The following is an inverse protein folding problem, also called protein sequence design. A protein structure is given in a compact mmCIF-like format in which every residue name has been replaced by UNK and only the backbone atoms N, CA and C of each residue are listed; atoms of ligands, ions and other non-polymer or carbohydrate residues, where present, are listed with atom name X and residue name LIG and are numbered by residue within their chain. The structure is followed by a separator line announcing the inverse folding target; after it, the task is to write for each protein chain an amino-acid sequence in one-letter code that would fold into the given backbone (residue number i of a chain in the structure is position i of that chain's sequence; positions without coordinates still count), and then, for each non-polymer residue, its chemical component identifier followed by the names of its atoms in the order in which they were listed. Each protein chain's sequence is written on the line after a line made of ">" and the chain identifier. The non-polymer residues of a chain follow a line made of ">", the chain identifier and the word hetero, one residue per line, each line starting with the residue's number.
data_IF_453802745708
#
_entry.id   IF_453802745708
#
_cell.length_a   1.000
_cell.length_b   1.000
_cell.length_c   1.000
_cell.angle_alpha   90.00
_cell.angle_beta   90.00
_cell.angle_gamma   90.00
#
_symmetry.space_group_name_H-M   'P 1'
#
loop_
_entity.id
_entity.type
_entity.pdbx_description
1 polymer ?
#
# COMPACT_ATOMS: atom_id res chain seq x y z
N UNK A 1 -14.86 -14.80 47.47
CA UNK A 1 -15.11 -14.60 46.29
C UNK A 1 -14.06 -13.63 45.79
N UNK A 2 -14.00 -12.69 46.33
CA UNK A 2 -12.88 -11.42 45.89
C UNK A 2 -12.49 -11.13 45.31
N UNK A 3 -11.61 -12.39 45.74
CA UNK A 3 -9.75 -12.99 45.42
C UNK A 3 -9.69 -13.55 44.06
N UNK A 4 -10.94 -14.65 44.25
CA UNK A 4 -11.17 -14.93 42.97
C UNK A 4 -11.58 -14.26 41.43
N UNK A 5 -12.62 -13.12 41.99
CA UNK A 5 -12.61 -12.33 41.14
C UNK A 5 -11.58 -11.53 40.47
N UNK A 6 -10.54 -11.28 41.55
CA UNK A 6 -9.72 -10.27 41.58
C UNK A 6 -8.51 -11.53 40.40
N UNK A 7 -8.42 -12.59 40.69
CA UNK A 7 -7.47 -13.68 39.91
C UNK A 7 -7.83 -13.82 38.10
N UNK A 8 -9.32 -13.43 38.03
CA UNK A 8 -10.11 -13.50 36.95
C UNK A 8 -9.75 -12.21 35.73
N UNK A 9 -9.80 -11.08 36.52
CA UNK A 9 -9.79 -9.84 35.74
C UNK A 9 -7.89 -9.70 35.44
N UNK A 10 -7.10 -10.02 36.30
CA UNK A 10 -5.68 -10.49 36.01
C UNK A 10 -5.67 -11.03 34.25
N UNK A 11 -6.33 -12.39 34.62
CA UNK A 11 -6.48 -13.22 33.52
C UNK A 11 -6.53 -12.75 32.38
N UNK A 12 -8.08 -12.33 31.98
CA UNK A 12 -8.82 -12.06 31.27
C UNK A 12 -7.47 -10.43 30.73
N UNK A 13 -7.04 -9.42 30.89
CA UNK A 13 -5.77 -8.41 31.26
C UNK A 13 -4.94 -8.75 30.36
N UNK A 14 -4.05 -10.13 30.82
CA UNK A 14 -2.83 -10.58 30.17
C UNK A 14 -3.50 -11.21 28.64
N UNK A 15 -4.21 -12.44 28.99
CA UNK A 15 -4.68 -12.31 27.23
C UNK A 15 -4.88 -11.02 26.58
N UNK A 16 -5.46 -10.31 26.32
CA UNK A 16 -5.83 -9.00 25.50
C UNK A 16 -4.61 -8.51 25.75
N UNK A 17 -4.04 -8.37 26.53
CA UNK A 17 -2.61 -7.61 25.91
C UNK A 17 -1.66 -8.59 24.90
N UNK A 18 -1.69 -10.27 25.10
CA UNK A 18 -1.22 -11.00 24.58
C UNK A 18 -1.65 -11.24 23.06
N UNK A 19 -2.84 -10.74 23.07
CA UNK A 19 -3.75 -10.98 21.70
C UNK A 19 -2.91 -9.37 20.81
N UNK A 20 -3.06 -8.45 21.83
CA UNK A 20 -2.61 -7.22 20.88
C UNK A 20 -1.39 -7.31 20.44
N UNK A 21 -0.50 -7.82 21.54
CA UNK A 21 1.16 -8.44 21.02
C UNK A 21 1.40 -9.08 19.49
N UNK A 22 0.90 -9.75 19.42
CA UNK A 22 0.45 -10.83 18.31
C UNK A 22 0.08 -10.71 17.21
N UNK A 23 -1.34 -9.38 17.31
CA UNK A 23 -1.94 -9.08 16.31
C UNK A 23 -0.87 -8.03 15.87
N UNK A 24 -0.10 -6.96 16.81
CA UNK A 24 0.62 -5.72 16.11
C UNK A 24 1.91 -6.70 15.57
N UNK A 25 2.84 -7.76 15.77
CA UNK A 25 3.57 -7.93 15.41
C UNK A 25 3.21 -9.14 13.68
N UNK A 26 2.04 -9.76 13.81
CA UNK A 26 1.38 -9.82 12.47
C UNK A 26 1.00 -9.00 11.31
N UNK A 27 1.14 -7.42 12.17
CA UNK A 27 0.92 -6.38 11.22
C UNK A 27 2.13 -6.45 10.47
N UNK A 28 3.37 -6.32 11.30
CA UNK A 28 4.32 -5.45 10.83
C UNK A 28 4.83 -6.54 9.87
N UNK A 29 4.67 -8.05 10.36
CA UNK A 29 5.62 -9.07 9.77
C UNK A 29 4.88 -9.26 8.24
N UNK A 30 3.74 -8.61 7.89
CA UNK A 30 2.61 -8.84 7.06
C UNK A 30 2.97 -7.67 6.01
N UNK A 31 3.56 -6.14 6.70
CA UNK A 31 3.69 -5.19 5.87
C UNK A 31 4.85 -5.47 4.97
N UNK A 32 6.04 -5.44 6.54
CA UNK A 32 7.40 -5.53 5.95
C UNK A 32 7.61 -6.99 4.46
N UNK A 33 7.05 -7.80 5.21
CA UNK A 33 7.01 -9.58 3.90
C UNK A 33 6.30 -8.53 2.05
N UNK A 34 5.31 -7.73 2.51
CA UNK A 34 4.59 -7.31 1.46
C UNK A 34 5.71 -6.32 0.84
N UNK A 35 6.32 -5.31 1.57
CA UNK A 35 7.13 -4.34 0.75
C UNK A 35 8.64 -4.94 0.11
N UNK A 36 8.85 -5.53 0.89
CA UNK A 36 10.04 -7.19 0.68
C UNK A 36 9.73 -7.31 -1.44
N UNK A 37 8.49 -7.80 -0.59
CA UNK A 37 8.24 -9.00 -2.22
C UNK A 37 7.79 -7.58 -3.72
N UNK A 38 7.54 -6.58 -3.31
CA UNK A 38 7.65 -5.10 -4.19
C UNK A 38 9.34 -5.17 -4.48
N UNK A 39 9.96 -4.93 -3.74
CA UNK A 39 11.38 -4.60 -4.02
C UNK A 39 11.96 -5.92 -4.85
N UNK A 40 11.90 -7.08 -4.39
CA UNK A 40 12.13 -8.46 -5.08
C UNK A 40 11.52 -8.50 -7.18
N UNK A 41 10.72 -7.60 -6.78
CA UNK A 41 10.02 -7.75 -8.04
C UNK A 41 11.17 -6.30 -9.08
N UNK A 42 10.59 -5.58 -8.57
CA UNK A 42 11.96 -4.45 -8.97
C UNK A 42 13.31 -4.95 -9.49
N UNK A 43 13.28 -5.39 -8.35
CA UNK A 43 14.96 -6.36 -8.85
C UNK A 43 14.93 -7.25 -9.78
N UNK A 44 13.88 -7.56 -10.73
CA UNK A 44 13.67 -8.78 -11.83
C UNK A 44 14.07 -10.35 -10.94
N UNK A 45 14.25 -10.16 -9.52
CA UNK A 45 14.39 -11.08 -8.68
C UNK A 45 12.92 -12.22 -8.35
N UNK A 46 11.40 -11.93 -8.84
CA UNK A 46 10.34 -12.49 -8.88
C UNK A 46 9.28 -12.51 -9.78
N UNK A 47 8.92 -13.51 -11.04
CA UNK A 47 7.93 -12.59 -11.73
C UNK A 47 6.79 -12.29 -11.48
N UNK A 48 6.07 -11.40 -12.56
CA UNK A 48 5.41 -10.74 -12.37
C UNK A 48 3.89 -11.16 -11.59
N UNK A 49 3.22 -12.60 -11.72
CA UNK A 49 2.47 -13.70 -11.41
C UNK A 49 2.56 -13.68 -9.99
N UNK A 50 3.80 -13.40 -9.06
CA UNK A 50 3.67 -13.83 -7.68
C UNK A 50 2.99 -12.16 -7.22
N UNK A 51 3.64 -11.13 -8.14
CA UNK A 51 3.22 -9.87 -7.23
C UNK A 51 1.40 -9.77 -7.42
N UNK A 52 0.70 -10.45 -8.75
CA UNK A 52 -0.54 -10.43 -8.93
C UNK A 52 -1.18 -11.49 -8.24
N UNK A 53 -0.65 -12.28 -7.82
CA UNK A 53 -1.27 -13.31 -6.42
C UNK A 53 -1.37 -12.22 -5.62
N UNK A 54 -0.11 -11.67 -4.90
CA UNK A 54 -0.15 -11.03 -3.50
C UNK A 54 -0.85 -9.63 -3.43
N UNK A 55 -0.97 -9.12 -4.57
CA UNK A 55 -2.02 -8.32 -4.79
C UNK A 55 -3.63 -8.86 -4.76
N UNK A 56 -4.16 -9.76 -5.46
CA UNK A 56 -5.19 -10.23 -5.28
C UNK A 56 -6.08 -11.14 -3.76
N UNK A 57 -4.27 -11.18 -3.03
CA UNK A 57 -4.80 -11.92 -1.84
C UNK A 57 -5.48 -10.86 -0.73
N UNK A 58 -4.32 -9.73 -0.74
CA UNK A 58 -4.96 -8.47 -0.31
C UNK A 58 -6.12 -8.09 -0.35
N UNK A 59 -6.69 -7.96 -1.87
CA UNK A 59 -7.88 -7.24 -2.20
C UNK A 59 -9.26 -7.97 -2.15
N UNK A 60 -8.90 -9.37 -1.48
CA UNK A 60 -9.60 -10.43 -1.58
C UNK A 60 -11.21 -9.96 -0.50
N UNK A 61 -10.35 -8.82 0.85
CA UNK A 61 -12.04 -9.05 1.62
C UNK A 61 -12.61 -7.60 1.30
N UNK A 62 -11.85 -6.89 -0.06
CA UNK A 62 -13.21 -5.96 -0.60
C UNK A 62 -13.64 -7.00 -1.88
N UNK A 63 -13.51 -8.00 -2.40
CA UNK A 63 -13.98 -8.86 -3.54
C UNK A 63 -15.73 -9.26 -3.10
N UNK A 64 -16.27 -9.14 -3.88
CA UNK A 64 -18.10 -9.12 -3.57
C UNK A 64 -17.99 -10.72 -3.19
N UNK A 65 -18.45 -11.16 -2.45
CA UNK A 65 -19.09 -12.79 -2.62
C UNK A 65 -19.68 -13.03 -3.58
N UNK A 66 -19.71 -14.70 -3.23
CA UNK A 66 -20.71 -15.07 -4.50
C UNK A 66 -22.30 -14.76 -4.21
N UNK A 67 -22.66 -13.85 -3.61
CA UNK A 67 -23.72 -12.80 -3.39
C UNK A 67 -24.00 -11.61 -3.93
N UNK A 68 -22.91 -11.34 -4.35
CA UNK A 68 -22.59 -9.42 -4.85
C UNK A 68 -22.42 -8.35 -3.53
N UNK A 69 -22.80 -8.92 -2.17
CA UNK A 69 -22.84 -8.01 -1.11
C UNK A 69 -21.41 -7.99 -0.72
N UNK A 70 -20.92 -6.89 -0.54
CA UNK A 70 -20.00 -6.04 0.28
C UNK A 70 -20.30 -6.13 1.78
N UNK A 71 -19.94 -6.97 2.28
CA UNK A 71 -20.20 -6.85 4.13
C UNK A 71 -19.07 -5.97 4.69
N UNK A 72 -19.40 -4.75 4.98
CA UNK A 72 -18.99 -3.62 5.23
C UNK A 72 -18.40 -3.79 6.83
N UNK A 73 -18.85 -4.98 7.34
CA UNK A 73 -18.45 -5.57 8.73
C UNK A 73 -16.76 -6.24 8.56
N UNK A 74 -16.03 -6.52 7.66
CA UNK A 74 -15.10 -7.62 7.67
C UNK A 74 -14.09 -6.80 6.20
N UNK A 75 -14.03 -5.76 6.50
CA UNK A 75 -12.70 -4.96 5.48
C UNK A 75 -11.56 -4.72 6.51
N UNK A 76 -10.51 -6.02 6.16
CA UNK A 76 -8.90 -5.81 6.57
C UNK A 76 -8.00 -4.53 6.03
N UNK A 77 -8.19 -3.35 6.45
CA UNK A 77 -7.76 -2.12 6.31
C UNK A 77 -6.18 -2.42 6.13
N UNK A 78 -5.83 -3.43 6.91
CA UNK A 78 -4.21 -3.48 6.69
C UNK A 78 -4.08 -4.03 5.38
N UNK A 79 -4.75 -4.75 5.33
CA UNK A 79 -4.37 -5.44 3.65
C UNK A 79 -4.93 -4.83 2.51
N UNK A 80 -5.64 -3.49 2.58
CA UNK A 80 -5.87 -2.49 1.56
C UNK A 80 -5.10 -1.48 1.67
N UNK A 81 -3.83 -1.26 2.78
CA UNK A 81 -2.82 -0.78 2.99
C UNK A 81 -1.86 -1.09 2.40
N UNK A 82 -1.83 -2.74 2.57
CA UNK A 82 -0.15 -3.06 2.07
C UNK A 82 -0.61 -3.12 0.45
N UNK A 83 -1.47 -3.24 0.10
CA UNK A 83 -1.74 -3.35 -1.21
C UNK A 83 -1.47 -1.93 -2.12
N UNK A 84 -2.18 -1.00 -1.34
CA UNK A 84 -2.05 0.25 -2.10
C UNK A 84 -0.20 0.49 -1.58
N UNK A 85 0.35 0.67 -0.76
CA UNK A 85 2.09 0.34 -1.17
C UNK A 85 2.58 -0.01 -1.56
N UNK A 86 2.67 -1.60 -1.94
CA UNK A 86 2.66 -2.46 -2.82
C UNK A 86 2.36 -1.76 -4.61
N UNK A 87 1.64 -1.10 -4.65
CA UNK A 87 1.40 -0.50 -6.10
C UNK A 87 2.26 0.47 -5.93
N UNK A 88 2.11 1.44 -5.02
CA UNK A 88 2.93 2.89 -5.12
C UNK A 88 4.44 1.79 -5.57
N UNK A 89 4.80 1.31 -4.78
CA UNK A 89 6.36 1.03 -5.23
C UNK A 89 6.65 0.35 -6.62
N UNK A 90 5.74 -0.76 -6.73
CA UNK A 90 6.22 -1.21 -8.38
C UNK A 90 5.40 -0.12 -9.31
N UNK A 91 4.45 0.26 -9.24
CA UNK A 91 3.72 0.84 -10.42
C UNK A 91 4.10 1.65 -11.01
N UNK A 92 5.30 2.70 -10.95
CA UNK A 92 6.13 3.30 -11.90
C UNK A 92 6.88 2.29 -13.05
N UNK A 93 7.25 0.85 -12.54
CA UNK A 93 8.07 -0.32 -13.30
C UNK A 93 7.28 -0.65 -14.37
N UNK A 94 6.33 -1.28 -13.72
CA UNK A 94 4.80 -1.66 -14.31
C UNK A 94 4.34 -0.95 -15.37
N UNK A 95 4.48 0.38 -15.49
CA UNK A 95 3.38 1.20 -16.65
C UNK A 95 5.13 1.35 -17.25
N UNK A 96 6.18 1.44 -17.14
CA UNK A 96 7.68 1.31 -18.01
C UNK A 96 7.37 -0.07 -18.79
N UNK A 97 7.46 -0.95 -18.17
CA UNK A 97 7.40 -2.35 -18.96
C UNK A 97 6.04 -2.50 -20.13
N UNK A 98 4.96 -2.05 -19.84
CA UNK A 98 4.03 -1.79 -20.11
C UNK A 98 3.67 -0.99 -21.89
N UNK A 99 4.41 0.13 -21.40
CA UNK A 99 5.29 0.96 -22.79
C UNK A 99 6.05 0.46 -23.48
N UNK A 100 6.90 -0.35 -22.89
CA UNK A 100 8.05 -0.94 -23.97
C UNK A 100 7.09 -2.26 -24.40
N UNK A 101 5.96 -2.47 -24.49
CA UNK A 101 5.44 -3.62 -25.38
C UNK A 101 5.54 -5.00 -24.86
N UNK A 102 6.01 -4.97 -23.74
CA UNK A 102 5.65 -5.99 -23.31
C UNK A 102 4.31 -6.15 -23.14
N UNK A 103 3.94 -7.60 -23.07
CA UNK A 103 2.39 -7.74 -23.08
C UNK A 103 1.80 -8.29 -21.20
N UNK A 104 2.05 -7.16 -20.66
CA UNK A 104 1.65 -7.00 -19.20
C UNK A 104 0.13 -6.96 -19.05
N UNK A 105 -0.25 -5.95 -20.29
CA UNK A 105 -1.63 -5.76 -19.85
C UNK A 105 -2.80 -7.76 -19.97
N UNK A 106 -2.18 -8.32 -20.94
CA UNK A 106 -2.77 -9.77 -20.15
C UNK A 106 -2.19 -10.46 -19.32
N UNK A 107 -1.34 -9.75 -18.27
CA UNK A 107 -1.00 -10.63 -17.21
C UNK A 107 -1.59 -9.78 -16.23
N UNK A 108 -0.97 -8.61 -15.93
CA UNK A 108 -1.82 -7.80 -15.23
C UNK A 108 -2.90 -6.82 -15.20
N UNK A 109 -4.13 -7.34 -14.56
CA UNK A 109 -5.56 -6.40 -15.34
C UNK A 109 -5.84 -4.98 -13.90
N UNK A 110 -4.61 -4.54 -14.52
CA UNK A 110 -4.58 -2.98 -12.79
C UNK A 110 -5.85 -2.30 -13.15
N UNK A 111 -6.67 -2.30 -14.22
CA UNK A 111 -8.02 -1.37 -14.10
C UNK A 111 -9.23 -2.09 -13.07
N UNK A 112 -9.29 -3.70 -13.22
CA UNK A 112 -9.83 -4.42 -11.94
C UNK A 112 -9.22 -3.81 -10.79
N UNK A 113 -7.39 -4.07 -10.98
CA UNK A 113 -7.18 -3.68 -8.97
C UNK A 113 -7.48 -2.38 -8.86
N UNK A 114 -7.32 -1.30 -9.77
CA UNK A 114 -7.96 0.03 -9.53
C UNK A 114 -9.23 0.28 -9.17
N UNK A 115 -10.27 0.18 -9.70
CA UNK A 115 -11.57 -0.42 -9.64
C UNK A 115 -12.01 -1.02 -8.12
N UNK A 116 -11.45 -1.79 -7.91
CA UNK A 116 -11.49 -2.58 -6.56
C UNK A 116 -11.52 -1.14 -5.55
N UNK A 117 -9.93 -1.21 -5.42
CA UNK A 117 -9.39 -0.05 -4.48
C UNK A 117 -10.86 1.28 -4.56
N UNK A 118 -11.02 1.96 -5.61
CA UNK A 118 -12.28 2.62 -5.74
C UNK A 118 -13.27 2.31 -5.29
N UNK A 119 -14.05 1.31 -5.40
CA UNK A 119 -14.88 0.72 -4.33
C UNK A 119 -14.68 0.93 -3.20
N UNK A 120 -13.36 0.46 -2.68
CA UNK A 120 -13.28 0.85 -1.05
C UNK A 120 -13.56 1.88 -0.59
N UNK A 121 -13.05 2.94 -1.31
CA UNK A 121 -12.62 4.65 -0.56
C UNK A 121 -13.77 4.72 0.04
N UNK A 122 -15.48 4.17 0.27
CA UNK A 122 -16.35 5.14 0.60
C UNK A 122 -16.65 3.70 2.39
N UNK A 123 -16.02 3.30 2.05
CA UNK A 123 -15.81 1.72 3.14
C UNK A 123 -15.15 1.90 4.18
N UNK A 124 -13.67 2.45 3.93
CA UNK A 124 -11.95 2.61 4.53
C UNK A 124 -12.18 3.69 5.66
N UNK A 125 -11.60 3.93 6.50
CA UNK A 125 -10.90 5.31 7.35
C UNK A 125 -10.69 6.07 6.53
N UNK A 126 -10.75 7.15 6.67
CA UNK A 126 -9.97 8.18 6.20
C UNK A 126 -8.98 8.47 5.93
N UNK A 127 -7.80 7.93 6.45
CA UNK A 127 -6.55 7.69 6.29
C UNK A 127 -6.32 7.40 5.00
N UNK A 128 -7.34 5.55 5.05
CA UNK A 128 -7.22 4.75 3.92
C UNK A 128 -7.60 5.14 2.88
N UNK A 129 -8.67 5.94 2.78
CA UNK A 129 -9.16 7.06 1.71
C UNK A 129 -8.13 7.68 0.70
N UNK A 130 -7.61 8.63 1.57
CA UNK A 130 -6.91 9.70 1.56
C UNK A 130 -5.99 8.58 0.34
N UNK A 131 -4.69 7.67 0.93
CA UNK A 131 -4.03 6.68 0.19
C UNK A 131 -4.88 6.14 -0.96
N UNK A 132 -5.60 5.92 -0.87
CA UNK A 132 -5.86 5.31 -2.27
C UNK A 132 -6.41 6.24 -3.29
N UNK A 133 -6.84 7.29 -2.87
CA UNK A 133 -7.00 8.51 -3.95
C UNK A 133 -5.64 9.12 -4.67
N UNK A 134 -4.85 9.33 -3.66
CA UNK A 134 -3.06 9.61 -3.51
C UNK A 134 -2.81 9.10 -4.88
N UNK A 135 -2.86 7.25 -4.76
CA UNK A 135 -2.27 6.16 -5.50
C UNK A 135 -3.17 6.29 -6.87
N UNK A 136 -4.20 6.49 -6.70
CA UNK A 136 -5.34 7.10 -8.08
C UNK A 136 -4.76 8.08 -9.33
N UNK A 137 -4.40 8.71 -8.45
CA UNK A 137 -3.89 10.31 -9.13
C UNK A 137 -2.58 10.04 -9.17
N UNK A 138 -1.93 8.84 -8.87
CA UNK A 138 -0.34 8.74 -8.96
C UNK A 138 -0.48 8.08 -10.42
N UNK A 139 -1.43 7.26 -10.61
CA UNK A 139 -1.86 6.10 -11.56
C UNK A 139 -2.44 7.20 -13.25
N UNK A 140 -3.21 8.41 -12.67
CA UNK A 140 -3.40 9.17 -13.52
C UNK A 140 -2.73 10.00 -13.93
N UNK A 141 -1.21 10.33 -13.58
CA UNK A 141 -0.45 11.37 -13.70
C UNK A 141 1.09 10.06 -14.52
N UNK A 142 0.78 9.19 -15.02
CA UNK A 142 1.68 8.19 -15.35
C UNK A 142 2.91 7.86 -14.49
N UNK A 143 2.68 7.89 -13.25
CA UNK A 143 3.20 7.29 -11.94
C UNK A 143 4.75 8.50 -12.07
N UNK A 144 3.89 9.61 -12.30
CA UNK A 144 5.13 11.10 -11.90
C UNK A 144 4.29 11.47 -10.86
N UNK A 145 5.66 11.51 -9.42
CA UNK A 145 5.10 12.19 -8.10
C UNK A 145 5.37 13.53 -8.51
N UNK A 146 3.93 14.49 -7.84
CA UNK A 146 3.94 15.76 -7.57
C UNK A 146 4.86 16.22 -7.29
N UNK A 147 5.02 15.79 -5.85
CA UNK A 147 6.48 16.23 -5.29
C UNK A 147 7.40 15.65 -5.70
N UNK A 148 8.64 16.22 -6.18
CA UNK A 148 9.77 15.65 -6.58
C UNK A 148 9.61 15.58 -4.96
N UNK A 149 11.00 14.15 -4.15
CA UNK A 149 11.65 14.10 -3.39
C UNK A 149 12.79 15.40 -2.78
N UNK A 150 11.77 16.11 -2.30
CA UNK A 150 13.09 17.17 -1.81
C UNK A 150 14.59 16.40 -0.95
N UNK A 151 15.29 15.76 -1.81
CA UNK A 151 15.99 15.87 -1.78
C UNK A 151 16.91 17.12 -1.35
N UNK A 152 17.49 17.30 -0.40
CA UNK A 152 18.24 18.45 0.01
C UNK A 152 19.32 18.89 -0.88
N UNK A 153 18.42 19.97 -1.61
CA UNK A 153 19.37 20.26 -2.50
C UNK A 153 21.07 20.79 -2.18
N UNK A 154 21.93 20.20 -2.59
CA UNK A 154 23.15 19.80 -2.89
C UNK A 154 23.71 21.63 -2.85
N UNK A 155 24.71 21.98 -1.76
CA UNK A 155 25.36 23.06 -1.86
C UNK A 155 25.57 23.49 -3.14
N UNK A 156 25.77 23.02 -3.72
CA UNK A 156 26.34 23.44 -5.30
C UNK A 156 25.16 24.17 -5.79
N UNK A 157 23.85 22.81 -5.90
CA UNK A 157 22.46 23.01 -6.76
C UNK A 157 22.14 24.41 -6.07
N UNK A 158 22.39 25.43 -4.86
CA UNK A 158 21.79 26.15 -4.25
C UNK A 158 23.12 27.66 -4.61
N UNK A 159 24.06 27.50 -4.42
CA UNK A 159 25.13 28.02 -5.30
C UNK A 159 24.86 28.42 -6.73
N UNK A 160 24.18 27.53 -7.81
CA UNK A 160 24.52 27.75 -8.87
C UNK A 160 22.71 28.70 -9.13
N UNK A 161 21.84 28.29 -8.72
CA UNK A 161 20.58 28.98 -8.29
C UNK A 161 20.91 30.64 -7.97
N UNK A 162 20.98 30.89 -6.97
CA UNK A 162 21.67 31.43 -6.11
C UNK A 162 22.73 32.63 -7.74
N UNK A 163 23.69 31.76 -8.34
CA UNK A 163 24.39 32.93 -8.73
C UNK A 163 23.34 33.04 -10.43
N UNK A 164 22.69 32.50 -11.03
CA UNK A 164 21.66 32.45 -12.30
C UNK A 164 20.67 33.23 -11.71
N UNK A 165 20.02 33.52 -10.39
CA UNK A 165 18.86 35.02 -10.24
C UNK A 165 19.74 36.12 -9.93
N UNK A 166 21.52 36.04 -9.37
CA UNK A 166 22.09 37.35 -9.87
C UNK A 166 22.45 38.01 -11.08
N UNK A 167 22.28 37.19 -12.21
CA UNK A 167 22.18 37.09 -13.49
C UNK A 167 21.33 37.72 -14.15
N UNK A 168 20.50 37.57 -13.42
CA UNK A 168 19.09 37.69 -14.39
C UNK A 168 18.18 39.07 -13.60
N UNK A 169 18.89 39.55 -12.24
CA UNK A 169 18.62 41.18 -12.03
C UNK A 169 19.71 41.96 -12.85
#
# INVERSE_FOLDING_TARGET
>A
MIASESSEKKRKILIKKRIEEARTEFRIRKFGNITFTGHLYIAKLIPIQIILFCVFDLLKSISKDASGTITAGIIDELSIECATRLLETIGKVLHEERMLGNSIDANFPMDLVFQTLENAKSLVSSRLRFLIMNLVDLRTNDWIPRRREELPKTLAEIREEMRKEQSER
#
